data_IF_064312066024
#
_entry.id   IF_064312066024
#
_cell.length_a   1.000
_cell.length_b   1.000
_cell.length_c   1.000
_cell.angle_alpha   90.00
_cell.angle_beta   90.00
_cell.angle_gamma   90.00
#
_symmetry.space_group_name_H-M   'P 1'
#
loop_
_entity.id
_entity.type
_entity.pdbx_description
1 polymer ?
#
# COMPACT_ATOMS: atom_id res chain seq x y z
N UNK A 1 31.13 -60.09 -13.28
CA UNK A 1 30.14 -59.37 -13.95
C UNK A 1 30.36 -58.18 -13.65
N UNK A 2 30.82 -57.63 -14.98
CA UNK A 2 30.30 -56.54 -15.60
C UNK A 2 29.11 -55.61 -15.10
N UNK A 3 29.20 -54.47 -15.70
CA UNK A 3 29.92 -53.51 -16.28
C UNK A 3 29.21 -51.88 -16.47
N UNK A 4 29.90 -50.88 -16.53
CA UNK A 4 30.05 -49.55 -17.40
C UNK A 4 30.00 -48.10 -16.84
N UNK A 5 31.24 -47.52 -16.82
CA UNK A 5 31.10 -46.58 -17.65
C UNK A 5 30.97 -45.36 -17.29
N UNK A 6 31.62 -44.37 -16.64
CA UNK A 6 32.68 -43.30 -16.85
C UNK A 6 31.73 -41.81 -17.91
N UNK A 7 32.30 -40.81 -16.76
CA UNK A 7 32.59 -39.38 -17.47
C UNK A 7 33.40 -38.52 -16.64
N UNK A 8 34.60 -38.33 -17.34
CA UNK A 8 35.37 -37.61 -16.49
C UNK A 8 35.65 -35.78 -17.13
N UNK A 9 35.78 -34.90 -16.37
CA UNK A 9 36.47 -33.34 -17.32
C UNK A 9 36.75 -32.69 -16.24
N UNK A 10 37.82 -32.74 -16.01
CA UNK A 10 39.03 -31.04 -16.07
C UNK A 10 38.49 -29.95 -14.51
N UNK A 11 38.87 -30.11 -14.27
CA UNK A 11 39.54 -28.82 -12.92
C UNK A 11 40.40 -28.26 -13.95
N UNK A 12 40.13 -26.69 -13.57
CA UNK A 12 41.34 -26.19 -14.21
C UNK A 12 40.90 -24.46 -13.47
N UNK A 13 41.62 -24.33 -12.54
CA UNK A 13 42.59 -23.51 -12.18
C UNK A 13 42.58 -22.31 -13.19
N UNK A 14 42.25 -21.08 -13.24
CA UNK A 14 43.10 -19.93 -14.45
C UNK A 14 43.03 -18.92 -13.59
N UNK A 15 44.21 -18.40 -12.93
CA UNK A 15 44.71 -17.23 -12.32
C UNK A 15 43.95 -15.77 -12.45
N UNK A 16 43.83 -15.36 -11.45
CA UNK A 16 43.69 -13.92 -10.96
C UNK A 16 44.46 -13.17 -12.12
N UNK A 17 43.91 -12.68 -13.11
CA UNK A 17 44.20 -11.43 -13.99
C UNK A 17 44.30 -10.14 -13.56
N UNK A 18 45.30 -9.28 -12.47
CA UNK A 18 45.40 -8.19 -12.71
C UNK A 18 46.20 -7.07 -13.51
N UNK A 19 45.60 -6.87 -14.86
CA UNK A 19 46.59 -5.34 -15.55
C UNK A 19 45.41 -4.52 -16.20
N UNK A 20 44.75 -3.76 -15.44
CA UNK A 20 44.19 -2.15 -16.40
C UNK A 20 43.88 -2.53 -17.92
N UNK A 21 42.36 -2.15 -17.86
CA UNK A 21 42.12 -0.70 -18.66
C UNK A 21 40.62 -0.22 -18.62
N UNK A 22 40.13 0.71 -18.15
CA UNK A 22 38.57 0.95 -19.02
C UNK A 22 37.48 0.79 -18.75
N UNK A 23 36.38 1.40 -17.96
CA UNK A 23 35.59 1.55 -17.76
C UNK A 23 34.52 0.21 -16.86
N UNK A 24 34.39 1.34 -15.63
CA UNK A 24 33.84 0.96 -14.47
C UNK A 24 32.04 0.86 -15.27
N UNK A 25 31.77 -0.89 -15.92
CA UNK A 25 30.74 -0.92 -15.99
C UNK A 25 30.00 -1.06 -14.39
N UNK A 26 29.58 -0.04 -13.65
CA UNK A 26 28.02 -0.30 -12.91
C UNK A 26 26.90 -0.81 -13.34
N UNK A 27 26.68 -2.22 -13.01
CA UNK A 27 25.63 -2.48 -13.61
C UNK A 27 24.31 -1.59 -14.13
N UNK A 28 23.97 -1.02 -14.96
CA UNK A 28 23.40 -0.26 -15.48
C UNK A 28 21.64 -1.01 -15.15
N UNK A 29 21.09 -0.11 -13.97
CA UNK A 29 20.09 -0.06 -13.36
C UNK A 29 19.11 -0.56 -14.59
N UNK A 30 18.65 -1.31 -14.32
CA UNK A 30 17.43 -2.19 -15.52
C UNK A 30 15.97 -0.87 -15.37
N UNK A 31 15.99 -0.70 -16.44
CA UNK A 31 14.91 0.60 -16.47
C UNK A 31 13.50 -0.45 -15.42
N UNK A 32 13.19 0.58 -14.20
CA UNK A 32 12.50 0.06 -13.59
C UNK A 32 11.04 0.39 -14.32
N UNK A 33 9.63 -0.33 -14.00
CA UNK A 33 8.92 -0.29 -14.38
C UNK A 33 8.47 1.39 -14.56
N UNK A 34 7.46 1.59 -15.27
CA UNK A 34 6.82 3.02 -15.35
C UNK A 34 5.85 3.07 -13.90
N UNK A 35 5.54 1.95 -13.56
CA UNK A 35 4.30 1.79 -12.88
C UNK A 35 5.12 0.59 -11.45
N UNK A 36 4.23 1.28 -9.96
CA UNK A 36 4.78 0.63 -8.81
C UNK A 36 4.42 -0.88 -9.02
N UNK A 37 4.59 -1.42 -9.30
CA UNK A 37 3.94 -2.81 -9.12
C UNK A 37 2.87 -3.27 -7.82
N UNK A 38 1.92 -3.71 -8.05
CA UNK A 38 0.36 -4.00 -7.51
C UNK A 38 0.93 -5.13 -6.51
N UNK A 39 1.00 -5.09 -5.06
CA UNK A 39 0.64 -6.13 -4.07
C UNK A 39 0.24 -7.33 -4.56
N UNK A 40 0.65 -8.39 -4.73
CA UNK A 40 -0.29 -9.76 -5.29
C UNK A 40 -1.24 -10.00 -4.42
N UNK A 41 -1.56 -9.74 -3.12
CA UNK A 41 -2.35 -9.85 -2.01
C UNK A 41 -3.46 -8.86 -2.22
N UNK A 42 -3.43 -8.15 -2.96
CA UNK A 42 -4.05 -6.59 -2.99
C UNK A 42 -4.80 -6.97 -3.46
N UNK A 43 -6.62 -7.11 -2.94
CA UNK A 43 -7.79 -7.12 -3.20
C UNK A 43 -8.43 -5.40 -3.18
N UNK A 44 -9.11 -5.10 -3.90
CA UNK A 44 -9.76 -3.96 -3.73
C UNK A 44 -11.16 -4.61 -3.02
N UNK A 45 -11.47 -3.41 -2.31
CA UNK A 45 -13.02 -3.45 -1.36
C UNK A 45 -14.14 -3.10 -1.87
N UNK A 46 -15.29 -3.68 -2.36
CA UNK A 46 -16.01 -3.06 -3.64
C UNK A 46 -17.06 -2.47 -2.45
N UNK A 47 -17.95 -1.20 -2.80
CA UNK A 47 -18.70 -0.53 -2.40
C UNK A 47 -19.55 -1.75 -1.19
N UNK A 48 -20.22 -1.59 -0.35
CA UNK A 48 -21.22 -2.10 0.19
C UNK A 48 -22.45 -1.91 0.22
N UNK A 49 -23.56 -2.86 0.00
CA UNK A 49 -24.81 -2.30 0.33
C UNK A 49 -25.27 -1.73 0.88
N UNK A 50 -25.83 -0.47 0.89
CA UNK A 50 -26.12 0.81 2.00
C UNK A 50 -28.08 1.59 1.40
N UNK A 51 -28.60 0.93 1.48
CA UNK A 51 -29.99 0.74 1.62
C UNK A 51 -30.16 2.06 2.43
N UNK A 52 -29.80 2.49 3.07
CA UNK A 52 -30.49 4.15 4.10
C UNK A 52 -29.53 4.85 3.75
N UNK A 53 -28.76 5.13 2.91
CA UNK A 53 -27.47 6.37 2.35
C UNK A 53 -26.81 6.82 3.21
N UNK A 54 -26.30 6.04 4.01
CA UNK A 54 -25.31 6.38 5.00
C UNK A 54 -24.15 6.63 4.39
N UNK A 55 -23.45 5.83 3.43
CA UNK A 55 -22.35 6.41 2.81
C UNK A 55 -22.37 7.55 1.68
N UNK A 56 -23.74 7.45 0.67
CA UNK A 56 -23.93 8.62 0.27
C UNK A 56 -22.73 8.61 -0.85
N UNK A 57 -21.77 9.98 -1.01
CA UNK A 57 -20.52 10.58 -1.73
C UNK A 57 -19.04 10.01 -1.15
N UNK A 58 -19.45 9.79 -0.20
CA UNK A 58 -18.20 9.35 0.65
C UNK A 58 -17.47 7.98 0.60
N UNK A 59 -18.04 7.15 -0.31
CA UNK A 59 -17.21 5.88 -1.04
C UNK A 59 -15.91 6.59 -2.14
N UNK A 60 -14.80 5.75 -1.26
CA UNK A 60 -13.72 5.79 -2.49
C UNK A 60 -13.50 5.15 -3.74
N UNK A 61 -13.88 5.80 -5.08
CA UNK A 61 -14.16 5.41 -5.92
C UNK A 61 -12.77 4.61 -6.78
N UNK A 62 -11.55 5.25 -5.91
CA UNK A 62 -10.26 5.33 -6.90
C UNK A 62 -10.35 3.27 -6.35
N UNK A 63 -9.32 3.08 -7.07
CA UNK A 63 -8.83 1.26 -6.71
C UNK A 63 -7.82 1.47 -5.84
N UNK A 64 -8.21 1.09 -4.75
CA UNK A 64 -6.97 1.33 -3.49
C UNK A 64 -5.89 0.42 -3.58
N UNK A 65 -5.86 -0.89 -4.17
CA UNK A 65 -4.70 -1.09 -4.91
C UNK A 65 -3.94 -0.32 -5.91
N UNK A 66 -4.50 0.48 -6.75
CA UNK A 66 -3.74 1.03 -7.74
C UNK A 66 -3.75 2.65 -7.64
N UNK A 67 -3.54 3.20 -5.96
CA UNK A 67 -3.23 3.97 -5.86
C UNK A 67 -2.14 4.87 -5.91
N UNK A 68 -1.53 5.79 -5.90
CA UNK A 68 0.03 6.51 -6.77
C UNK A 68 0.85 5.47 -7.60
N UNK A 69 0.36 4.84 -8.69
CA UNK A 69 0.47 3.77 -9.43
C UNK A 69 1.41 4.12 -10.56
N UNK A 70 1.84 5.97 -10.63
CA UNK A 70 2.97 6.24 -11.05
C UNK A 70 4.39 6.17 -10.53
N UNK A 71 5.27 5.65 -11.28
CA UNK A 71 6.57 5.17 -10.58
C UNK A 71 7.70 6.47 -10.94
N UNK A 72 7.39 8.01 -10.94
CA UNK A 72 7.58 8.76 -10.91
C UNK A 72 7.64 9.77 -9.16
N UNK A 73 8.69 9.77 -8.37
CA UNK A 73 8.88 10.70 -6.89
C UNK A 73 9.23 11.36 -7.52
N UNK A 74 8.89 12.37 -6.35
CA UNK A 74 9.55 14.32 -7.06
C UNK A 74 10.95 14.31 -6.05
N UNK A 75 11.53 15.52 -6.42
CA UNK A 75 12.92 15.41 -6.17
C UNK A 75 13.45 15.48 -4.66
N UNK A 76 14.44 14.62 -4.68
CA UNK A 76 14.61 13.99 -3.14
C UNK A 76 13.91 12.80 -2.43
N UNK A 77 13.08 12.08 -3.05
CA UNK A 77 12.14 11.48 -2.95
C UNK A 77 13.21 10.03 -3.91
N UNK A 78 14.13 9.18 -3.52
CA UNK A 78 14.73 8.05 -4.35
C UNK A 78 12.92 7.00 -4.31
N UNK A 79 13.60 6.24 -5.06
CA UNK A 79 12.76 4.75 -5.03
C UNK A 79 12.12 3.80 -4.44
N UNK A 80 13.37 3.51 -3.48
CA UNK A 80 13.02 2.73 -1.99
C UNK A 80 11.92 3.97 -1.10
N UNK A 81 12.19 4.72 -1.00
CA UNK A 81 11.38 5.39 -0.20
C UNK A 81 9.89 5.56 -1.06
N UNK A 82 9.99 6.41 -2.14
CA UNK A 82 8.63 5.83 -2.97
C UNK A 82 7.97 4.55 -3.09
N UNK A 83 8.55 4.06 -2.68
CA UNK A 83 7.79 2.31 -2.60
C UNK A 83 7.04 2.23 -1.32
N UNK A 84 8.04 2.25 -0.38
CA UNK A 84 7.11 2.82 0.99
C UNK A 84 6.31 3.86 0.81
N UNK A 85 6.56 4.70 0.31
CA UNK A 85 4.88 5.91 0.61
C UNK A 85 4.01 5.14 -0.07
N UNK A 86 4.10 4.44 -2.01
CA UNK A 86 3.16 4.06 -2.23
C UNK A 86 2.40 2.89 -1.65
N UNK A 87 2.97 1.97 -1.20
CA UNK A 87 2.95 1.12 -0.35
C UNK A 87 1.56 1.65 1.13
N UNK A 88 2.18 2.14 1.79
CA UNK A 88 1.47 2.91 2.83
C UNK A 88 0.20 3.41 2.59
N UNK A 89 0.36 4.57 1.47
CA UNK A 89 -1.05 4.73 0.91
C UNK A 89 -2.20 3.97 -0.22
N UNK A 90 -1.20 3.05 -0.60
CA UNK A 90 -2.33 1.68 -0.92
C UNK A 90 -3.12 0.90 0.63
N UNK A 91 -2.40 0.93 1.97
CA UNK A 91 -2.99 0.13 2.96
C UNK A 91 -3.52 0.85 3.67
N UNK A 92 -3.48 2.12 3.50
CA UNK A 92 -4.47 3.35 4.45
C UNK A 92 -5.61 3.54 3.49
N UNK A 93 -5.73 3.19 1.91
CA UNK A 93 -7.01 3.60 1.05
C UNK A 93 -7.74 2.08 1.68
N UNK A 94 -6.80 0.99 1.71
CA UNK A 94 -7.57 -0.29 1.87
C UNK A 94 -8.49 -0.26 3.09
N UNK A 95 -7.79 -0.14 4.09
CA UNK A 95 -7.70 0.05 5.41
C UNK A 95 -9.35 1.74 5.70
N UNK A 96 -9.26 2.33 4.88
CA UNK A 96 -10.29 3.03 4.92
C UNK A 96 -11.69 3.01 4.48
N UNK A 97 -11.39 2.41 3.32
CA UNK A 97 -12.22 1.20 2.45
C UNK A 97 -13.33 0.49 3.28
N UNK A 98 -12.06 -0.46 4.41
CA UNK A 98 -12.53 -0.85 5.50
C UNK A 98 -13.60 -0.72 6.46
N UNK A 99 -12.86 0.57 7.07
CA UNK A 99 -13.69 1.08 8.44
C UNK A 99 -14.68 1.87 7.59
N UNK A 100 -14.82 2.70 6.57
CA UNK A 100 -16.22 3.34 5.58
C UNK A 100 -17.34 2.46 5.69
N UNK A 101 -16.54 0.65 5.04
CA UNK A 101 -17.69 -0.27 4.81
C UNK A 101 -18.45 -1.04 6.29
N UNK A 102 -17.28 -1.03 7.52
CA UNK A 102 -18.02 -1.45 8.84
C UNK A 102 -18.69 -0.60 9.30
N UNK A 103 -18.52 1.27 9.12
CA UNK A 103 -19.65 2.08 9.23
C UNK A 103 -21.01 1.76 9.07
N UNK A 104 -20.66 1.45 7.79
CA UNK A 104 -21.84 1.59 6.95
C UNK A 104 -23.08 0.12 7.34
N UNK A 105 -22.11 -0.26 7.67
CA UNK A 105 -22.96 -1.78 8.09
C UNK A 105 -23.48 -1.50 9.45
N UNK A 106 -22.65 -1.13 10.27
CA UNK A 106 -23.38 -0.94 11.93
C UNK A 106 -24.24 0.07 12.04
N UNK A 107 -24.18 1.06 10.75
CA UNK A 107 -25.21 1.97 10.63
C UNK A 107 -26.43 1.78 9.74
N UNK A 108 -26.67 0.79 9.06
CA UNK A 108 -27.34 0.25 8.37
C UNK A 108 -28.20 -0.67 9.48
N UNK A 109 -27.75 -1.54 10.07
CA UNK A 109 -27.82 -2.71 11.25
C UNK A 109 -29.13 -1.63 12.13
N UNK A 110 -28.21 -0.44 13.09
CA UNK A 110 -29.30 0.37 14.05
C UNK A 110 -30.83 0.77 13.11
N UNK A 111 -30.45 1.17 11.76
CA UNK A 111 -31.62 1.75 10.98
C UNK A 111 -32.64 0.73 11.32
N UNK A 112 -32.22 0.04 10.63
CA UNK A 112 -33.35 -1.31 10.52
C UNK A 112 -33.54 -1.38 12.08
N UNK A 113 -32.90 -1.79 13.06
CA UNK A 113 -33.32 -2.23 14.48
C UNK A 113 -33.04 -0.93 15.49
N UNK A 114 -33.60 -0.08 15.58
CA UNK A 114 -33.51 1.44 16.47
C UNK A 114 -33.71 0.55 17.97
N UNK A 115 -32.41 0.91 18.38
CA UNK A 115 -32.64 0.55 20.00
C UNK A 115 -31.34 1.36 20.64
N UNK A 116 -31.58 2.04 21.98
CA UNK A 116 -30.51 2.43 22.71
C UNK A 116 -30.13 4.37 21.97
N UNK A 117 -29.03 3.92 22.81
CA UNK A 117 -28.10 5.46 21.55
C UNK A 117 -27.95 5.54 20.64
N UNK A 118 -28.43 6.39 19.69
CA UNK A 118 -28.04 6.42 17.96
C UNK A 118 -27.13 7.31 17.97
N UNK A 119 -26.52 6.38 16.97
CA UNK A 119 -24.84 7.38 16.85
C UNK A 119 -25.31 7.77 15.28
N UNK A 120 -24.99 9.21 15.02
CA UNK A 120 -24.55 9.80 13.50
C UNK A 120 -23.62 8.86 12.82
N UNK A 121 -24.25 7.91 12.15
CA UNK A 121 -23.32 7.16 11.37
C UNK A 121 -23.00 8.05 10.10
N UNK A 122 -23.91 8.77 9.40
CA UNK A 122 -23.69 9.78 8.09
C UNK A 122 -22.39 10.37 8.29
N UNK A 123 -22.57 11.22 9.85
CA UNK A 123 -21.54 12.15 10.19
C UNK A 123 -19.99 11.53 10.23
N UNK A 124 -19.58 10.68 11.01
CA UNK A 124 -18.72 9.52 11.04
C UNK A 124 -18.34 9.09 10.13
N UNK A 125 -19.17 8.70 8.81
CA UNK A 125 -18.47 7.97 7.98
C UNK A 125 -17.91 9.46 6.69
N UNK A 126 -18.47 10.86 6.85
CA UNK A 126 -18.06 11.34 6.56
C UNK A 126 -16.92 12.34 7.00
N UNK A 127 -16.97 12.42 8.17
CA UNK A 127 -15.04 12.64 8.85
C UNK A 127 -14.32 11.18 8.55
N UNK A 128 -14.56 10.35 8.94
CA UNK A 128 -13.90 9.21 8.03
C UNK A 128 -13.28 9.56 6.79
N UNK A 129 -14.11 9.52 5.91
CA UNK A 129 -13.45 9.87 4.40
C UNK A 129 -12.88 11.06 4.46
N UNK A 130 -13.08 12.29 5.13
CA UNK A 130 -12.19 13.91 5.12
C UNK A 130 -11.11 13.58 5.71
N UNK A 131 -10.66 12.28 6.82
CA UNK A 131 -9.55 12.14 7.59
C UNK A 131 -8.64 11.16 6.19
N UNK A 132 -9.38 10.20 6.12
CA UNK A 132 -8.79 9.18 4.31
C UNK A 132 -8.38 10.15 3.83
N UNK A 133 -8.90 11.19 3.42
CA UNK A 133 -8.78 12.01 2.40
C UNK A 133 -7.25 13.00 2.56
N UNK A 134 -6.90 13.31 3.48
CA UNK A 134 -6.09 14.50 4.13
C UNK A 134 -4.97 13.06 4.29
N UNK A 135 -5.19 11.79 4.64
CA UNK A 135 -4.13 10.65 4.93
C UNK A 135 -3.37 10.55 3.64
N UNK A 136 -4.40 10.56 2.53
CA UNK A 136 -3.74 10.36 0.72
C UNK A 136 -3.17 11.29 0.33
N UNK A 137 -3.41 12.58 0.65
CA UNK A 137 -2.71 13.95 0.13
C UNK A 137 -1.50 14.32 1.04
N UNK A 138 -1.36 13.74 1.62
CA UNK A 138 0.02 13.91 2.72
C UNK A 138 0.50 12.47 1.83
N UNK A 139 0.50 11.30 2.22
CA UNK A 139 1.36 10.55 1.14
C UNK A 139 1.38 11.08 -0.52
N UNK A 140 0.48 11.62 -0.64
CA UNK A 140 1.01 12.14 -2.05
C UNK A 140 1.90 13.37 -2.07
N UNK A 141 1.73 14.42 -1.51
CA UNK A 141 2.63 15.07 -0.94
C UNK A 141 3.77 14.83 -0.67
N UNK A 142 4.02 13.77 0.40
CA UNK A 142 5.55 12.93 0.47
C UNK A 142 5.97 11.94 -0.73
N UNK A 143 5.36 11.76 -1.46
CA UNK A 143 5.96 10.80 -3.24
C UNK A 143 6.33 12.25 -4.05
N UNK A 144 5.79 13.57 -3.70
CA UNK A 144 6.46 14.60 -4.36
C UNK A 144 7.62 15.51 -3.91
N UNK A 145 8.38 15.13 -2.79
CA UNK A 145 9.41 15.62 -1.90
C UNK A 145 8.84 16.62 -0.88
N UNK A 146 7.55 16.56 -0.68
CA UNK A 146 7.19 17.64 -0.01
C UNK A 146 6.25 17.19 1.46
N UNK A 147 7.00 16.05 1.64
CA UNK A 147 6.46 15.12 2.78
C UNK A 147 5.88 16.48 4.00
N UNK A 148 4.77 16.58 4.25
CA UNK A 148 4.37 17.60 5.73
C UNK A 148 5.17 16.92 6.63
N UNK A 149 5.26 18.03 7.88
CA UNK A 149 6.36 17.59 9.03
C UNK A 149 6.17 17.03 9.94
N UNK A 150 4.84 16.12 10.34
CA UNK A 150 3.92 15.24 10.65
C UNK A 150 3.68 13.94 9.64
N UNK A 151 4.13 13.66 8.84
CA UNK A 151 3.77 12.70 7.74
C UNK A 151 5.06 11.63 8.31
N UNK A 152 3.92 10.10 8.36
CA UNK A 152 4.90 9.36 8.46
C UNK A 152 4.42 8.35 7.75
N UNK A 153 4.95 7.15 7.74
CA UNK A 153 4.54 5.77 7.14
C UNK A 153 4.03 5.20 8.23
N UNK A 154 2.60 4.82 8.40
CA UNK A 154 2.47 3.31 8.90
C UNK A 154 2.20 2.50 8.86
N UNK A 155 2.03 1.79 7.29
CA UNK A 155 2.20 0.70 6.55
C UNK A 155 3.45 0.20 6.84
N UNK A 156 4.40 -0.73 6.99
CA UNK A 156 6.27 -1.35 5.86
C UNK A 156 5.37 -2.02 5.67
N UNK A 157 6.03 -3.11 4.78
CA UNK A 157 5.89 -3.84 4.11
C UNK A 157 6.96 -5.22 5.34
N UNK A 158 6.48 -6.39 5.48
CA UNK A 158 6.93 -6.88 6.30
C UNK A 158 7.06 -6.69 8.08
N UNK A 159 6.32 -5.84 7.80
CA UNK A 159 5.68 -5.44 9.15
C UNK A 159 4.53 -5.98 9.99
N UNK A 160 4.65 -6.44 11.21
CA UNK A 160 3.07 -7.13 11.48
C UNK A 160 2.25 -5.97 12.17
N UNK A 161 1.29 -5.49 11.12
CA UNK A 161 0.30 -4.17 11.45
C UNK A 161 -0.63 -4.80 12.46
N UNK A 162 -0.64 -4.70 13.97
CA UNK A 162 -1.86 -5.16 14.53
C UNK A 162 -3.17 -4.25 14.19
N UNK A 163 -4.21 -5.37 13.63
CA UNK A 163 -4.79 -4.85 13.04
C UNK A 163 -6.01 -4.15 14.12
N UNK A 164 -6.15 -2.85 13.28
CA UNK A 164 -6.82 -1.41 14.07
C UNK A 164 -6.52 -1.02 15.34
N UNK A 165 -6.00 0.72 15.20
CA UNK A 165 -6.14 1.63 15.67
C UNK A 165 -7.40 2.41 15.15
N UNK A 166 -8.10 2.53 16.08
CA UNK A 166 -9.50 2.98 15.88
C UNK A 166 -11.14 2.68 15.85
N UNK A 167 -11.27 1.67 16.42
CA UNK A 167 -12.49 1.05 17.14
C UNK A 167 -12.65 0.98 18.83
N UNK A 168 -12.19 1.99 19.56
CA UNK A 168 -12.40 2.20 21.09
C UNK A 168 -13.07 3.19 21.10
N UNK A 169 -14.74 2.32 21.53
CA UNK A 169 -15.74 3.19 22.01
C UNK A 169 -15.62 3.99 22.64
N UNK A 170 -15.69 5.12 23.04
CA UNK A 170 -15.42 6.19 23.98
C UNK A 170 -16.68 5.42 25.17
N UNK A 171 -16.07 5.80 26.57
CA UNK A 171 -16.93 5.13 27.78
C UNK A 171 -17.75 6.82 27.81
#
# INVERSE_FOLDING_TARGET
MNARILAATAASFVAVGLTACGHTSEPAAQPLPDVFPIEQQCADIPKPNDPHNLIGDNWLTDNACAVFNMNRPGEGVDGDQAEKIVYDARMRALAGKRDLALLARQGNAQMDNPAGVETDFKSVIAQRRASLKAELTDSGLALQGKAPQDYRIEYLKGEAHSASPGLTPGK
#
